data_IF_635925489230
#
_entry.id   IF_635925489230
#
_cell.length_a   1.000
_cell.length_b   1.000
_cell.length_c   1.000
_cell.angle_alpha   90.00
_cell.angle_beta   90.00
_cell.angle_gamma   90.00
#
_symmetry.space_group_name_H-M   'P 1'
#
loop_
_entity.id
_entity.type
_entity.pdbx_description
1 polymer ?
#
# COMPACT_ATOMS: atom_id res chain seq x y z
N UNK A 1 -36.14 -43.62 8.18
CA UNK A 1 -35.13 -42.64 7.23
C UNK A 1 -34.51 -41.29 8.12
N UNK A 2 -33.02 -41.19 8.87
CA UNK A 2 -33.07 -39.99 8.79
C UNK A 2 -31.65 -39.93 9.33
N UNK A 3 -31.06 -39.73 8.52
CA UNK A 3 -29.49 -39.28 8.31
C UNK A 3 -28.87 -38.26 8.34
N UNK A 4 -29.32 -37.72 9.96
CA UNK A 4 -28.80 -36.22 10.52
C UNK A 4 -27.26 -36.19 10.12
N UNK A 5 -27.17 -34.93 9.09
CA UNK A 5 -26.11 -34.49 8.35
C UNK A 5 -25.26 -33.74 9.66
N UNK A 6 -24.97 -34.35 10.83
CA UNK A 6 -24.55 -33.26 11.46
C UNK A 6 -23.13 -32.64 10.49
N UNK A 7 -23.46 -30.89 10.05
CA UNK A 7 -22.36 -29.76 10.16
C UNK A 7 -21.44 -29.75 10.70
N UNK A 8 -20.02 -30.06 10.52
CA UNK A 8 -18.79 -30.25 11.19
C UNK A 8 -19.54 -28.48 12.28
N UNK A 9 -20.14 -28.67 13.40
CA UNK A 9 -20.22 -27.22 14.26
C UNK A 9 -18.49 -26.56 13.99
N UNK A 10 -18.52 -25.49 13.41
CA UNK A 10 -16.84 -24.69 13.49
C UNK A 10 -17.07 -24.05 15.24
N UNK A 11 -16.17 -24.88 15.34
CA UNK A 11 -16.03 -24.26 17.22
C UNK A 11 -14.72 -23.24 16.87
N UNK A 12 -14.80 -22.45 17.54
CA UNK A 12 -13.83 -20.82 17.75
C UNK A 12 -13.31 -21.00 19.05
N UNK A 13 -11.76 -20.72 19.33
CA UNK A 13 -11.40 -20.30 20.43
C UNK A 13 -11.26 -18.81 20.43
N UNK A 14 -10.87 -19.10 22.21
CA UNK A 14 -11.62 -17.40 22.92
C UNK A 14 -10.58 -16.20 21.84
N UNK A 15 -9.71 -16.20 21.11
CA UNK A 15 -9.15 -15.18 20.48
C UNK A 15 -9.67 -14.84 19.31
N UNK A 16 -10.38 -15.72 18.31
CA UNK A 16 -11.02 -16.14 17.62
C UNK A 16 -12.73 -15.05 17.52
N UNK A 17 -13.38 -15.61 18.81
CA UNK A 17 -14.42 -14.77 19.30
C UNK A 17 -14.09 -13.32 19.63
N UNK A 18 -12.72 -13.17 20.14
CA UNK A 18 -12.74 -11.91 20.29
C UNK A 18 -12.69 -10.49 19.25
N UNK A 19 -11.87 -11.51 18.26
CA UNK A 19 -12.19 -10.58 16.93
C UNK A 19 -13.13 -10.66 16.11
N UNK A 20 -13.90 -11.33 16.54
CA UNK A 20 -15.35 -11.65 15.68
C UNK A 20 -16.19 -10.59 16.39
N UNK A 21 -16.46 -10.62 18.26
CA UNK A 21 -17.21 -9.65 19.06
C UNK A 21 -16.44 -8.19 19.03
N UNK A 22 -15.03 -7.96 18.62
CA UNK A 22 -14.50 -6.54 18.95
C UNK A 22 -13.86 -6.58 20.81
N UNK A 23 -14.47 -7.91 21.36
CA UNK A 23 -14.21 -7.47 22.97
C UNK A 23 -12.66 -8.36 23.20
N UNK A 24 -12.25 -8.05 24.15
CA UNK A 24 -11.17 -8.54 24.77
C UNK A 24 -11.31 -9.94 25.25
N UNK A 25 -10.46 -10.78 25.53
CA UNK A 25 -10.23 -12.23 25.45
C UNK A 25 -10.32 -12.38 27.00
N UNK A 26 -10.30 -11.67 27.60
CA UNK A 26 -10.58 -11.55 29.69
C UNK A 26 -12.19 -11.46 29.47
N UNK A 27 -12.81 -10.20 28.46
CA UNK A 27 -13.90 -10.28 29.15
C UNK A 27 -14.93 -11.41 27.71
N UNK A 28 -14.31 -12.29 27.61
CA UNK A 28 -15.34 -13.00 26.61
C UNK A 28 -14.73 -14.31 27.83
N UNK A 29 -13.95 -14.70 28.41
CA UNK A 29 -13.27 -15.66 29.83
C UNK A 29 -14.50 -14.84 30.82
N UNK A 30 -14.56 -13.80 30.65
CA UNK A 30 -15.19 -13.82 31.90
C UNK A 30 -17.27 -13.69 32.00
N UNK A 31 -17.43 -13.49 30.82
CA UNK A 31 -18.70 -14.37 30.42
C UNK A 31 -18.98 -15.57 30.40
N UNK A 32 -17.84 -16.67 29.63
CA UNK A 32 -17.84 -17.76 30.11
C UNK A 32 -18.21 -18.24 31.37
N UNK A 33 -17.10 -17.74 32.41
CA UNK A 33 -16.91 -18.03 33.90
C UNK A 33 -18.49 -17.32 34.95
N UNK A 34 -19.68 -16.28 34.23
CA UNK A 34 -20.45 -15.91 34.20
C UNK A 34 -21.57 -16.51 33.92
N UNK A 35 -21.38 -17.56 32.62
CA UNK A 35 -22.49 -18.41 32.54
C UNK A 35 -23.34 -17.84 31.19
N UNK A 36 -22.84 -16.98 30.78
CA UNK A 36 -23.33 -15.46 29.95
C UNK A 36 -23.24 -16.48 28.25
N UNK A 37 -21.97 -17.06 28.44
CA UNK A 37 -21.64 -17.60 27.08
C UNK A 37 -21.21 -19.22 27.28
N UNK A 38 -22.19 -20.20 26.56
CA UNK A 38 -21.70 -21.90 26.54
C UNK A 38 -20.34 -21.59 26.01
N UNK A 39 -19.54 -22.70 26.56
CA UNK A 39 -18.14 -22.96 26.10
C UNK A 39 -17.74 -24.15 26.85
N UNK A 40 -17.24 -25.14 25.73
CA UNK A 40 -16.63 -26.27 26.36
C UNK A 40 -15.13 -26.53 26.42
N UNK A 41 -14.60 -26.46 27.55
CA UNK A 41 -13.27 -26.62 28.31
C UNK A 41 -12.42 -27.66 27.41
N UNK A 42 -11.47 -27.41 26.37
CA UNK A 42 -10.54 -27.63 25.56
C UNK A 42 -8.92 -28.24 26.11
N UNK A 43 -8.32 -28.85 26.26
CA UNK A 43 -7.08 -28.81 27.69
C UNK A 43 -7.02 -27.48 28.11
N UNK A 44 -6.46 -26.42 27.78
CA UNK A 44 -6.03 -24.98 28.82
C UNK A 44 -6.99 -23.62 27.74
N UNK A 45 -7.57 -23.56 27.41
CA UNK A 45 -8.53 -22.75 26.73
C UNK A 45 -10.06 -22.91 26.52
N UNK A 46 -11.08 -22.47 26.05
CA UNK A 46 -12.15 -22.81 25.87
C UNK A 46 -12.85 -22.57 24.12
N UNK A 47 -13.71 -23.76 23.67
CA UNK A 47 -13.67 -23.80 22.43
C UNK A 47 -15.47 -23.18 22.42
N UNK A 48 -15.79 -22.32 21.87
CA UNK A 48 -17.11 -21.75 21.28
C UNK A 48 -17.86 -22.48 20.29
N UNK A 49 -19.63 -22.67 20.13
CA UNK A 49 -19.94 -23.09 18.79
C UNK A 49 -20.06 -21.61 18.30
N UNK A 50 -20.33 -21.60 16.74
CA UNK A 50 -20.89 -20.69 16.04
C UNK A 50 -21.93 -19.74 16.71
N UNK A 51 -22.82 -20.44 16.65
CA UNK A 51 -24.50 -20.57 16.63
C UNK A 51 -24.87 -19.17 18.70
N UNK A 52 -23.71 -19.69 19.79
CA UNK A 52 -23.64 -19.14 21.12
C UNK A 52 -22.73 -17.85 21.05
N UNK A 53 -22.28 -17.26 19.45
CA UNK A 53 -21.27 -16.17 19.96
C UNK A 53 -22.61 -15.13 19.70
N UNK A 54 -22.41 -14.36 20.46
CA UNK A 54 -23.57 -13.34 20.26
C UNK A 54 -23.20 -11.85 18.70
N UNK A 55 -23.16 -12.63 17.74
CA UNK A 55 -23.17 -12.31 16.43
C UNK A 55 -23.81 -10.85 16.59
N UNK A 56 -23.57 -9.38 16.76
CA UNK A 56 -23.72 -7.99 16.49
C UNK A 56 -22.76 -7.38 16.61
N UNK A 57 -22.14 -6.48 15.57
CA UNK A 57 -22.49 -5.90 14.97
C UNK A 57 -22.13 -5.69 13.47
N UNK A 58 -22.87 -5.12 12.46
CA UNK A 58 -22.49 -5.15 11.32
C UNK A 58 -21.20 -4.57 11.22
N UNK A 59 -19.83 -4.39 10.54
CA UNK A 59 -18.88 -4.35 10.11
C UNK A 59 -19.17 -2.49 8.88
N UNK A 60 -20.18 -2.53 8.97
CA UNK A 60 -20.76 -1.50 7.90
C UNK A 60 -21.10 -0.46 8.64
N UNK A 61 -22.03 -0.39 10.27
CA UNK A 61 -22.29 0.37 10.51
C UNK A 61 -20.66 1.23 10.91
N UNK A 62 -20.16 2.26 10.39
CA UNK A 62 -18.98 3.47 10.76
C UNK A 62 -19.53 3.88 11.99
N UNK A 63 -18.42 3.61 12.58
CA UNK A 63 -18.46 4.78 14.26
C UNK A 63 -18.76 5.95 14.19
N UNK A 64 -17.89 6.40 13.05
CA UNK A 64 -18.60 7.81 12.74
C UNK A 64 -19.66 8.24 12.27
N UNK A 65 -20.82 7.24 11.93
CA UNK A 65 -22.25 7.71 11.83
C UNK A 65 -23.20 7.94 13.03
N UNK A 66 -22.63 6.89 14.07
CA UNK A 66 -23.37 7.28 15.33
C UNK A 66 -22.88 8.75 16.47
N UNK A 67 -21.82 8.73 15.70
CA UNK A 67 -21.41 9.91 16.57
C UNK A 67 -21.74 10.98 15.85
N UNK A 68 -22.31 11.52 14.84
CA UNK A 68 -22.77 12.26 14.01
C UNK A 68 -24.39 12.31 14.30
N UNK A 69 -24.83 11.01 14.25
CA UNK A 69 -26.16 11.48 14.58
C UNK A 69 -26.51 11.70 16.43
N UNK A 70 -25.47 11.25 16.98
CA UNK A 70 -25.66 12.22 18.29
C UNK A 70 -25.31 13.47 18.51
N UNK A 71 -24.41 14.38 17.22
CA UNK A 71 -24.75 15.14 17.83
C UNK A 71 -25.56 16.17 16.80
N UNK A 72 -26.20 16.03 16.16
CA UNK A 72 -27.17 16.25 15.66
C UNK A 72 -28.68 15.76 16.11
N UNK A 73 -28.95 15.55 17.44
CA UNK A 73 -30.35 15.56 17.83
C UNK A 73 -30.41 16.14 19.02
N UNK A 74 -30.53 17.66 18.86
CA UNK A 74 -30.83 18.68 19.92
C UNK A 74 -32.45 18.38 20.76
N UNK A 75 -32.29 17.37 21.65
CA UNK A 75 -33.22 17.28 22.61
C UNK A 75 -32.87 15.83 23.67
N UNK A 76 -32.64 15.63 24.65
CA UNK A 76 -32.97 14.43 25.88
C UNK A 76 -32.56 14.99 26.71
N UNK A 77 -31.54 16.19 27.54
CA UNK A 77 -31.36 15.91 29.26
C UNK A 77 -31.01 15.02 30.50
N UNK A 78 -29.56 14.31 29.90
CA UNK A 78 -29.09 14.25 31.06
C UNK A 78 -28.22 15.32 32.23
N UNK A 79 -28.64 15.47 33.01
CA UNK A 79 -28.16 16.51 33.51
C UNK A 79 -26.40 16.85 34.42
N UNK A 80 -25.62 17.10 33.91
CA UNK A 80 -24.71 17.02 34.50
C UNK A 80 -24.71 17.32 36.00
N UNK A 81 -23.35 16.47 36.96
CA UNK A 81 -23.57 16.33 38.22
C UNK A 81 -22.75 17.88 38.40
N UNK A 82 -23.18 19.24 38.70
CA UNK A 82 -23.13 20.27 39.39
C UNK A 82 -22.57 19.51 40.72
N UNK A 83 -21.28 19.41 40.92
CA UNK A 83 -20.16 19.66 42.46
C UNK A 83 -20.68 20.76 43.13
N UNK A 84 -22.17 20.75 43.93
CA UNK A 84 -22.30 21.45 44.82
C UNK A 84 -20.82 21.41 46.25
N UNK A 85 -19.72 22.42 46.00
CA UNK A 85 -18.71 22.80 47.15
C UNK A 85 -20.03 23.21 48.21
N UNK A 86 -20.44 22.16 48.83
CA UNK A 86 -21.35 22.16 50.55
C UNK A 86 -19.46 22.75 50.94
N UNK A 87 -19.45 24.10 51.15
CA UNK A 87 -18.43 24.21 52.57
C UNK A 87 -19.38 24.37 53.61
N UNK A 88 -19.25 23.11 54.31
CA UNK A 88 -19.50 23.13 55.68
C UNK A 88 -18.88 24.60 56.35
N UNK A 89 -19.47 25.71 56.36
CA UNK A 89 -19.58 26.75 57.49
C UNK A 89 -19.94 25.74 58.46
N UNK A 90 -18.96 25.57 59.15
CA UNK A 90 -19.06 25.67 60.99
C UNK A 90 -19.13 26.59 61.73
N UNK A 91 -20.81 26.63 61.97
CA UNK A 91 -20.97 28.12 62.81
C UNK A 91 -20.23 27.97 64.02
N UNK A 92 -19.66 28.81 64.21
CA UNK A 92 -18.91 29.20 65.47
C UNK A 92 -19.52 29.47 66.47
N UNK A 93 -20.65 30.29 66.21
CA UNK A 93 -21.72 30.46 67.69
C UNK A 93 -22.20 29.45 68.03
N UNK A 94 -22.27 28.45 67.38
CA UNK A 94 -22.65 26.77 67.99
C UNK A 94 -21.98 26.53 69.30
N UNK A 95 -20.53 26.45 68.78
CA UNK A 95 -19.40 26.03 69.57
C UNK A 95 -19.53 26.79 70.95
N UNK A 96 -19.56 28.46 70.95
CA UNK A 96 -19.22 28.81 72.06
C UNK A 96 -20.23 29.19 73.27
N UNK A 97 -21.46 28.49 73.08
CA UNK A 97 -22.69 28.31 73.62
C UNK A 97 -22.72 26.63 74.40
N UNK A 98 -21.99 25.79 74.04
CA UNK A 98 -21.33 24.78 75.02
C UNK A 98 -20.67 24.64 75.91
N UNK A 99 -19.35 25.69 75.93
CA UNK A 99 -18.62 25.86 76.48
C UNK A 99 -18.88 26.49 78.04
N UNK A 100 -20.18 27.14 78.02
CA UNK A 100 -20.30 28.16 79.29
C UNK A 100 -21.14 27.74 79.75
N UNK A 101 -22.21 26.39 79.86
CA UNK A 101 -22.62 25.80 80.93
C UNK A 101 -22.32 25.07 81.89
N UNK A 102 -20.60 24.89 81.68
CA UNK A 102 -19.83 23.88 82.61
C UNK A 102 -18.50 24.93 83.53
N UNK A 103 -18.97 26.04 84.23
CA UNK A 103 -17.86 26.70 84.94
C UNK A 103 -18.86 26.93 86.43
N UNK A 104 -19.80 25.98 87.22
CA UNK A 104 -19.54 25.62 88.15
C UNK A 104 -18.72 24.64 89.32
N UNK A 105 -17.41 25.31 89.75
CA UNK A 105 -16.01 24.48 89.72
C UNK A 105 -14.98 25.13 89.91
N UNK A 106 -14.56 25.92 90.80
CA UNK A 106 -13.39 26.44 90.53
C UNK A 106 -12.01 26.31 90.85
N UNK A 107 -11.69 25.04 90.35
CA UNK A 107 -10.22 24.05 90.60
C UNK A 107 -9.35 23.73 89.40
N UNK A 108 -10.13 23.47 88.59
CA UNK A 108 -9.31 23.09 87.02
C UNK A 108 -9.32 23.81 85.98
N UNK A 109 -9.40 25.09 86.52
CA UNK A 109 -9.10 26.07 85.15
C UNK A 109 -7.75 25.84 84.20
N UNK A 110 -6.92 25.00 85.29
CA UNK A 110 -5.81 25.22 84.04
C UNK A 110 -5.57 24.30 83.16
N UNK A 111 -6.46 22.78 83.41
CA UNK A 111 -6.52 21.59 82.35
C UNK A 111 -7.92 21.99 81.31
N UNK A 112 -8.64 23.16 81.22
CA UNK A 112 -9.38 23.35 80.47
C UNK A 112 -8.70 24.35 79.54
N UNK A 113 -8.06 25.25 79.60
CA UNK A 113 -7.13 26.07 78.70
C UNK A 113 -6.14 25.48 77.64
N UNK A 114 -5.43 24.39 78.74
CA UNK A 114 -4.69 23.46 77.87
C UNK A 114 -5.11 22.50 77.04
N UNK A 115 -6.71 22.08 76.95
CA UNK A 115 -7.31 21.33 76.31
C UNK A 115 -7.76 22.13 74.64
N UNK A 116 -8.21 23.14 75.35
CA UNK A 116 -8.63 24.13 74.19
C UNK A 116 -7.40 24.79 72.91
N UNK A 117 -5.91 24.78 73.92
CA UNK A 117 -4.84 24.88 73.26
C UNK A 117 -4.52 23.75 72.15
N UNK A 118 -4.51 22.41 72.73
CA UNK A 118 -4.30 21.17 72.04
C UNK A 118 -5.35 20.96 70.87
N UNK A 119 -6.64 21.57 70.95
CA UNK A 119 -8.05 21.63 70.06
C UNK A 119 -7.17 22.49 68.63
N UNK A 120 -6.69 23.59 69.04
CA UNK A 120 -6.18 24.59 68.04
C UNK A 120 -5.25 24.36 67.11
N UNK A 121 -4.10 23.65 67.96
CA UNK A 121 -2.76 23.09 67.68
C UNK A 121 -3.19 21.90 66.56
N UNK A 122 -3.99 20.84 67.15
CA UNK A 122 -4.68 19.75 65.79
C UNK A 122 -5.27 20.55 64.79
N UNK A 123 -5.68 21.62 65.67
CA UNK A 123 -7.05 22.24 63.81
C UNK A 123 -5.71 23.32 62.93
N UNK A 124 -4.79 23.45 63.64
CA UNK A 124 -3.40 24.14 62.55
C UNK A 124 -3.20 22.91 61.89
N UNK A 125 -2.45 22.12 62.40
CA UNK A 125 -2.19 20.87 61.74
C UNK A 125 -2.69 20.44 60.80
N UNK A 126 -3.99 20.82 61.02
CA UNK A 126 -4.60 19.91 60.06
C UNK A 126 -4.72 20.50 58.69
N UNK A 127 -4.95 22.30 58.98
CA UNK A 127 -5.21 23.44 57.64
C UNK A 127 -3.72 23.03 57.33
N UNK A 128 -2.25 23.37 58.06
CA UNK A 128 -0.89 22.95 57.39
C UNK A 128 -0.72 21.67 56.38
N UNK A 129 -1.50 20.74 56.48
CA UNK A 129 -2.32 19.19 56.19
C UNK A 129 -2.60 19.74 54.83
N UNK A 130 -3.58 20.02 55.18
CA UNK A 130 -4.17 20.06 53.98
C UNK A 130 -3.76 21.52 52.88
N UNK A 131 -3.26 22.56 53.40
CA UNK A 131 -2.53 23.40 52.46
C UNK A 131 -1.11 22.02 51.75
N UNK A 132 -0.68 21.79 52.44
CA UNK A 132 0.65 20.26 51.78
C UNK A 132 -0.07 20.09 50.63
N UNK A 133 -1.11 19.29 50.89
CA UNK A 133 -2.29 18.56 50.14
C UNK A 133 -2.43 19.22 48.80
N UNK A 134 -3.05 20.38 49.12
CA UNK A 134 -3.77 21.27 47.94
C UNK A 134 -2.12 21.43 47.31
N UNK A 135 -1.17 22.02 47.46
CA UNK A 135 0.12 22.28 46.80
C UNK A 135 0.39 21.31 46.05
N UNK A 136 0.47 20.01 46.59
CA UNK A 136 1.16 18.81 45.57
C UNK A 136 -0.17 18.92 44.25
N UNK A 137 -1.35 18.43 44.39
CA UNK A 137 -2.13 18.69 43.89
C UNK A 137 -2.04 19.83 42.54
N UNK A 138 -1.79 20.61 42.96
CA UNK A 138 -1.99 21.91 42.03
C UNK A 138 -0.01 21.81 41.20
N UNK A 139 0.40 21.03 42.04
CA UNK A 139 2.23 20.43 40.97
C UNK A 139 1.27 19.96 40.18
N UNK A 140 0.80 18.54 41.03
CA UNK A 140 -0.20 17.30 39.65
C UNK A 140 -0.57 17.99 38.32
N UNK A 141 -1.49 18.95 38.74
CA UNK A 141 -1.92 19.60 37.92
C UNK A 141 -1.05 20.26 36.77
N UNK A 142 -0.41 20.86 37.19
CA UNK A 142 0.68 22.01 36.12
C UNK A 142 1.07 21.07 35.26
N UNK A 143 1.73 19.86 35.80
CA UNK A 143 2.60 18.93 35.19
C UNK A 143 1.56 18.12 34.48
N UNK A 144 0.53 17.63 34.41
CA UNK A 144 -0.74 16.84 33.86
C UNK A 144 -0.84 18.15 32.24
N UNK A 145 -0.93 19.46 32.59
CA UNK A 145 -1.36 20.33 31.80
C UNK A 145 -0.73 20.53 30.79
N UNK A 146 0.84 20.37 31.17
CA UNK A 146 2.07 20.80 30.35
C UNK A 146 2.37 19.27 29.90
N UNK A 147 2.32 18.41 30.17
CA UNK A 147 2.13 17.16 29.76
C UNK A 147 1.23 16.96 28.24
N UNK A 148 0.12 17.50 28.55
CA UNK A 148 -1.01 17.64 27.66
C UNK A 148 -0.77 18.75 26.18
N UNK A 149 -0.06 19.62 26.35
CA UNK A 149 0.17 20.73 25.70
C UNK A 149 1.14 20.24 24.92
N UNK A 150 2.06 19.27 25.19
CA UNK A 150 3.43 18.65 24.58
C UNK A 150 2.51 17.60 23.14
N UNK A 151 1.50 17.21 23.69
CA UNK A 151 0.86 16.09 23.10
C UNK A 151 0.05 16.53 22.39
N UNK A 152 -0.49 18.09 22.53
CA UNK A 152 -1.63 18.67 21.54
C UNK A 152 -0.69 19.18 20.40
N UNK A 153 0.84 19.52 20.92
CA UNK A 153 1.69 20.28 19.68
C UNK A 153 2.21 18.82 18.56
N UNK A 154 2.61 18.09 19.30
CA UNK A 154 3.03 16.76 19.06
C UNK A 154 1.74 15.74 17.76
N UNK A 155 0.24 16.26 18.28
CA UNK A 155 -0.37 16.00 17.24
C UNK A 155 -1.08 17.05 15.82
N UNK A 156 -0.59 18.10 16.73
CA UNK A 156 -0.78 18.78 15.32
C UNK A 156 0.54 18.76 14.32
N UNK A 157 1.73 18.40 14.94
CA UNK A 157 2.72 18.53 13.84
C UNK A 157 2.42 16.90 13.26
N UNK A 158 1.70 15.99 13.47
CA UNK A 158 1.09 14.56 12.58
C UNK A 158 0.04 15.16 12.03
N UNK A 159 -0.63 15.82 12.11
CA UNK A 159 -2.04 16.22 11.15
C UNK A 159 -0.72 17.11 9.68
N UNK A 160 -0.22 18.27 10.34
CA UNK A 160 0.55 18.84 9.19
C UNK A 160 1.13 18.17 8.36
N UNK A 161 1.56 16.82 8.37
CA UNK A 161 2.46 15.85 7.87
C UNK A 161 1.38 15.42 7.21
N UNK A 162 0.59 14.36 7.69
CA UNK A 162 -0.71 13.82 7.30
C UNK A 162 -1.21 14.72 6.04
N UNK A 163 -1.67 15.44 6.65
CA UNK A 163 -2.40 16.67 5.20
C UNK A 163 -0.96 17.32 4.11
N UNK A 164 -0.23 16.97 4.45
CA UNK A 164 1.39 17.24 3.33
C UNK A 164 1.43 15.75 2.97
N UNK A 165 1.37 14.47 3.16
CA UNK A 165 1.13 13.51 2.52
C UNK A 165 -0.01 12.82 1.92
N UNK A 166 -1.10 13.22 2.25
CA UNK A 166 -2.09 13.37 0.87
C UNK A 166 -2.44 14.37 0.46
N UNK A 167 -1.67 15.58 0.47
CA UNK A 167 -1.66 16.45 -0.81
C UNK A 167 -0.79 15.84 -1.91
N UNK A 168 0.77 15.44 -1.59
CA UNK A 168 1.59 14.25 -1.91
C UNK A 168 0.73 13.44 -2.83
N UNK A 169 -0.30 12.60 -2.16
CA UNK A 169 -0.45 11.55 -2.56
C UNK A 169 -1.62 11.80 -3.86
N UNK A 170 -2.15 13.28 -3.52
CA UNK A 170 -3.19 13.71 -4.74
C UNK A 170 -2.63 13.93 -5.73
N UNK A 171 -1.24 14.54 -6.02
CA UNK A 171 -0.34 15.14 -7.17
C UNK A 171 0.20 13.83 -8.14
N UNK A 172 -0.20 12.79 -7.19
CA UNK A 172 0.35 11.23 -8.18
C UNK A 172 -1.09 10.87 -8.85
N UNK A 173 -0.65 10.80 -10.16
CA UNK A 173 -1.51 10.09 -11.37
C UNK A 173 -2.78 8.58 -10.68
N UNK A 174 -4.01 9.10 -10.54
CA UNK A 174 -4.71 7.79 -10.64
C UNK A 174 -3.68 6.29 -10.82
N UNK A 175 -3.97 5.31 -10.31
CA UNK A 175 -3.49 3.97 -10.24
C UNK A 175 -3.80 3.30 -12.00
N UNK A 176 -4.99 3.73 -11.97
CA UNK A 176 -5.65 3.45 -13.41
C UNK A 176 -4.70 4.07 -15.19
N UNK A 177 -4.53 5.69 -14.14
CA UNK A 177 -3.33 6.33 -15.51
C UNK A 177 -1.94 5.09 -15.60
N UNK A 178 -1.47 4.70 -14.44
CA UNK A 178 0.34 4.19 -14.59
C UNK A 178 -0.23 3.01 -15.08
N UNK A 179 -1.26 2.21 -15.08
CA UNK A 179 -1.45 0.73 -15.67
C UNK A 179 -1.96 1.28 -17.15
N UNK A 180 -2.30 1.71 -17.49
CA UNK A 180 -2.81 2.56 -18.64
C UNK A 180 -1.31 2.73 -19.43
N UNK A 181 -0.10 3.94 -18.87
CA UNK A 181 0.69 3.71 -19.86
C UNK A 181 1.78 2.96 -19.40
N UNK A 182 1.52 2.03 -18.40
CA UNK A 182 2.59 0.38 -18.40
C UNK A 182 2.02 -0.31 -19.63
N UNK A 183 0.74 -0.09 -19.78
CA UNK A 183 0.37 -1.04 -21.34
C UNK A 183 0.95 -0.62 -22.47
N UNK A 184 0.52 0.81 -22.86
CA UNK A 184 1.26 1.58 -23.84
C UNK A 184 2.74 1.17 -23.46
N UNK A 185 3.73 1.51 -22.80
CA UNK A 185 5.06 0.84 -22.74
C UNK A 185 5.27 -0.41 -23.48
N UNK A 186 4.52 -1.37 -22.92
CA UNK A 186 4.49 -2.82 -23.01
C UNK A 186 3.81 -3.16 -24.53
N UNK A 187 3.22 -2.01 -24.86
CA UNK A 187 2.91 -2.20 -26.63
C UNK A 187 4.13 -1.58 -27.57
N UNK A 188 4.31 -0.16 -26.68
CA UNK A 188 5.39 -0.05 -27.75
C UNK A 188 7.00 -0.70 -27.48
N UNK A 189 7.11 -1.46 -26.96
CA UNK A 189 8.02 -3.02 -26.49
C UNK A 189 8.11 -3.45 -27.91
N UNK A 190 6.67 -4.18 -27.36
CA UNK A 190 6.38 -5.32 -28.69
C UNK A 190 6.20 -5.28 -30.20
N UNK A 191 6.17 -3.41 -30.07
CA UNK A 191 6.23 -2.72 -31.82
C UNK A 191 7.37 -2.72 -32.48
N UNK A 192 8.19 -2.14 -31.16
CA UNK A 192 9.77 -2.33 -31.61
C UNK A 192 10.31 -3.95 -31.64
N UNK A 193 10.16 -4.45 -31.14
CA UNK A 193 10.33 -5.86 -31.41
C UNK A 193 10.46 -6.42 -32.81
N UNK A 194 9.18 -6.33 -32.88
CA UNK A 194 8.42 -6.89 -33.89
C UNK A 194 9.48 -6.05 -35.35
N UNK A 195 9.49 -4.81 -35.33
CA UNK A 195 9.96 -3.91 -36.41
C UNK A 195 11.88 -4.66 -36.28
N UNK A 196 12.24 -4.57 -35.36
CA UNK A 196 13.63 -4.79 -35.26
C UNK A 196 13.94 -6.67 -36.06
N UNK A 197 12.48 -7.58 -35.82
CA UNK A 197 12.66 -8.90 -36.60
C UNK A 197 12.41 -8.63 -37.94
N UNK A 198 11.38 -7.98 -38.47
CA UNK A 198 11.28 -7.43 -39.70
C UNK A 198 12.65 -6.66 -40.07
N UNK A 199 12.78 -6.20 -39.56
CA UNK A 199 14.29 -5.32 -39.86
C UNK A 199 15.64 -6.73 -40.81
N UNK A 200 15.74 -7.36 -39.96
CA UNK A 200 16.57 -8.11 -39.86
C UNK A 200 16.08 -9.36 -40.97
N UNK A 201 15.06 -9.32 -40.84
CA UNK A 201 14.46 -10.17 -42.32
C UNK A 201 14.42 -9.38 -43.78
N UNK A 202 14.73 -7.88 -43.67
CA UNK A 202 14.88 -6.95 -44.69
C UNK A 202 16.85 -7.16 -45.30
N UNK A 203 17.35 -7.01 -44.41
CA UNK A 203 18.43 -6.92 -44.66
C UNK A 203 19.60 -8.66 -45.04
N UNK A 204 18.52 -9.68 -44.69
CA UNK A 204 18.49 -10.95 -45.21
C UNK A 204 18.50 -10.88 -46.40
N UNK A 205 17.37 -10.46 -46.73
CA UNK A 205 16.75 -10.43 -48.45
C UNK A 205 17.67 -9.22 -49.00
N UNK A 206 18.43 -8.50 -48.65
CA UNK A 206 19.18 -7.50 -49.46
C UNK A 206 20.38 -8.56 -49.55
N UNK A 207 20.86 -8.84 -48.50
CA UNK A 207 22.10 -10.02 -48.86
C UNK A 207 22.34 -10.82 -49.52
N UNK A 208 20.96 -11.68 -49.95
CA UNK A 208 20.56 -12.70 -50.90
C UNK A 208 20.36 -12.15 -52.39
N UNK A 209 20.07 -11.00 -52.39
CA UNK A 209 19.93 -9.94 -53.77
C UNK A 209 20.75 -9.34 -53.92
N UNK A 210 22.25 -8.80 -53.38
CA UNK A 210 23.49 -8.72 -53.67
C UNK A 210 24.40 -9.86 -54.08
N UNK A 211 24.33 -11.13 -53.49
CA UNK A 211 24.66 -12.10 -53.65
C UNK A 211 24.36 -12.36 -55.38
N UNK A 212 23.15 -12.76 -55.42
CA UNK A 212 22.32 -13.10 -56.45
C UNK A 212 23.15 -12.49 -57.70
N UNK A 213 22.82 -11.06 -57.43
CA UNK A 213 23.23 -9.55 -58.38
C UNK A 213 24.98 -9.78 -59.06
N UNK A 214 25.86 -10.34 -57.77
CA UNK A 214 27.24 -10.78 -58.06
C UNK A 214 27.24 -12.03 -58.93
N UNK A 215 26.50 -12.96 -58.35
CA UNK A 215 26.63 -14.53 -59.66
C UNK A 215 26.20 -13.71 -60.79
N UNK A 216 25.40 -13.27 -61.16
CA UNK A 216 24.68 -12.80 -62.40
C UNK A 216 25.60 -11.78 -63.43
N UNK A 217 26.54 -10.84 -62.46
CA UNK A 217 27.41 -10.08 -62.92
C UNK A 217 28.98 -11.08 -63.32
N UNK A 218 29.08 -12.27 -62.71
CA UNK A 218 30.01 -13.18 -63.06
C UNK A 218 29.92 -13.90 -63.89
N UNK A 219 28.17 -14.57 -64.27
CA UNK A 219 27.91 -15.10 -65.49
C UNK A 219 28.14 -13.96 -66.72
N UNK A 220 27.77 -12.75 -66.36
CA UNK A 220 27.68 -12.51 -67.74
C UNK A 220 29.18 -11.78 -68.15
N UNK A 221 30.32 -11.61 -67.57
CA UNK A 221 31.58 -11.59 -67.55
C UNK A 221 32.16 -12.96 -68.52
N UNK A 222 31.31 -14.11 -68.22
CA UNK A 222 32.13 -15.48 -68.64
C UNK A 222 31.42 -15.43 -70.15
N UNK A 223 30.16 -15.01 -69.78
CA UNK A 223 29.25 -15.15 -71.23
C UNK A 223 30.04 -13.99 -72.26
N UNK A 224 30.05 -12.57 -72.28
CA UNK A 224 31.41 -11.44 -72.77
C UNK A 224 32.21 -12.22 -73.15
N UNK A 225 33.56 -13.08 -71.85
CA UNK A 225 34.61 -13.74 -72.51
C UNK A 225 33.95 -14.94 -73.87
N UNK A 226 33.73 -15.57 -73.65
CA UNK A 226 33.05 -16.85 -74.51
C UNK A 226 32.42 -15.57 -75.90
N UNK A 227 31.72 -15.07 -75.70
CA UNK A 227 31.48 -14.42 -76.84
C UNK A 227 32.33 -13.98 -77.70
N UNK A 228 33.22 -13.18 -76.76
CA UNK A 228 34.70 -12.48 -77.52
C UNK A 228 35.25 -14.16 -77.92
N UNK A 229 35.78 -14.82 -77.53
CA UNK A 229 35.96 -15.94 -78.57
C UNK A 229 35.81 -16.70 -79.78
N UNK A 230 34.16 -16.50 -79.28
CA UNK A 230 33.70 -17.13 -80.64
C UNK A 230 33.51 -16.21 -81.92
N UNK A 231 33.83 -15.01 -81.63
CA UNK A 231 33.59 -13.64 -82.66
C UNK A 231 35.10 -14.10 -83.27
N UNK A 232 35.76 -14.24 -82.47
CA UNK A 232 37.18 -14.30 -83.31
C UNK A 232 37.54 -15.72 -83.74
N UNK A 233 37.07 -16.86 -83.08
CA UNK A 233 36.81 -17.69 -84.04
C UNK A 233 36.09 -17.87 -85.32
N UNK A 234 35.00 -16.84 -84.90
CA UNK A 234 34.20 -16.47 -86.41
C UNK A 234 35.10 -15.90 -87.63
N UNK A 235 36.05 -14.85 -87.32
CA UNK A 235 36.87 -14.14 -88.03
C UNK A 235 37.53 -14.79 -88.71
N UNK A 236 38.39 -15.52 -88.14
CA UNK A 236 39.52 -16.93 -88.00
C UNK A 236 39.12 -17.58 -89.62
N UNK A 237 37.95 -18.55 -89.36
CA UNK A 237 37.32 -19.16 -90.47
C UNK A 237 36.55 -18.47 -91.73
N UNK A 238 36.14 -17.01 -91.53
CA UNK A 238 35.78 -15.95 -92.72
C UNK A 238 36.71 -15.33 -93.33
N UNK A 239 38.27 -15.50 -92.29
CA UNK A 239 39.52 -15.56 -93.16
C UNK A 239 40.55 -16.24 -93.89
N UNK A 240 40.24 -17.99 -93.47
CA UNK A 240 40.16 -19.21 -94.14
C UNK A 240 39.48 -19.54 -95.25
N UNK A 241 37.83 -19.01 -95.41
CA UNK A 241 37.35 -19.51 -96.54
C UNK A 241 37.38 -18.22 -97.42
N UNK A 242 37.95 -17.01 -96.66
CA UNK A 242 38.35 -16.03 -98.04
C UNK A 242 39.35 -16.50 -98.84
N UNK A 243 40.33 -16.84 -98.22
CA UNK A 243 41.56 -17.37 -98.42
C UNK A 243 41.49 -18.80 -99.78
N UNK A 244 40.86 -19.47 -99.10
CA UNK A 244 40.47 -20.97 -100.15
C UNK A 244 39.64 -20.28 -101.11
N UNK A 245 39.05 -19.53 -101.38
CA UNK A 245 37.88 -18.74 -101.89
C UNK A 245 38.41 -18.22 -103.19
N UNK A 246 39.89 -17.31 -103.18
CA UNK A 246 40.70 -17.09 -104.14
C UNK A 246 41.79 -17.78 -103.86
N UNK A 247 42.20 -18.64 -103.73
CA UNK A 247 42.80 -19.77 -103.97
C UNK A 247 42.09 -20.40 -105.04
N UNK A 248 40.97 -21.11 -104.72
CA UNK A 248 39.79 -21.59 -105.72
C UNK A 248 39.68 -21.08 -107.32
N UNK A 249 39.32 -19.64 -107.16
CA UNK A 249 39.39 -18.72 -108.09
C UNK A 249 40.78 -18.53 -108.84
N UNK A 250 41.61 -18.76 -108.62
CA UNK A 250 42.73 -18.80 -108.74
C UNK A 250 43.12 -19.97 -109.71
N UNK A 251 42.47 -21.35 -108.78
CA UNK A 251 42.90 -22.66 -109.59
C UNK A 251 41.92 -22.50 -111.17
N UNK A 252 40.86 -21.50 -110.98
CA UNK A 252 39.66 -21.72 -112.65
C UNK A 252 40.41 -21.23 -113.12
N UNK A 253 40.91 -19.86 -112.99
CA UNK A 253 41.57 -19.08 -114.18
C UNK A 253 42.88 -19.78 -114.53
N UNK A 254 43.26 -20.08 -114.19
CA UNK A 254 44.28 -21.71 -114.35
C UNK A 254 44.10 -22.36 -115.40
N UNK A 255 43.12 -22.93 -115.09
CA UNK A 255 42.27 -24.42 -116.01
C UNK A 255 41.78 -23.31 -117.26
N UNK A 256 41.24 -22.22 -116.87
CA UNK A 256 40.65 -21.91 -118.30
C UNK A 256 41.95 -21.12 -118.94
N UNK A 257 43.40 -21.23 -118.65
CA UNK A 257 44.57 -20.56 -119.72
C UNK A 257 45.14 -22.03 -120.12
N UNK A 258 44.98 -23.08 -119.72
CA UNK A 258 45.19 -24.38 -119.45
C UNK A 258 44.39 -24.84 -120.47
N UNK A 259 43.01 -24.60 -121.25
CA UNK A 259 42.08 -24.75 -122.21
C UNK A 259 42.44 -24.66 -123.50
N UNK A 260 42.50 -23.06 -123.35
CA UNK A 260 42.54 -21.70 -124.21
C UNK A 260 43.86 -21.76 -124.92
N UNK A 261 44.93 -21.92 -124.08
CA UNK A 261 46.41 -22.24 -124.67
C UNK A 261 46.95 -23.65 -124.74
N UNK A 262 46.34 -24.65 -124.21
CA UNK A 262 47.41 -25.81 -124.09
C UNK A 262 46.58 -27.27 -124.52
N UNK A 263 45.90 -26.65 -126.01
CA UNK A 263 45.86 -27.53 -126.77
C UNK A 263 46.42 -27.44 -127.99
#
# INVERSE_FOLDING_TARGET
>A
MDIGTHMAEAQYSLAEVAKITGKSEKTISRWIKSGKLPAIRHGTGYLISEEDIPLRVDPTLDRHSVIQQRLLSPDGSEPLPTASSESRQVDLNQIMNVAGLIAGGQADRKNCFDNINLMFQKHQAEVEKIIREQNELAEKYARATYKIGQLEERNRLLEEQNLKLDRKMGLLPPPEQWNATRQEVDRLRDSLQQAQVTESSYEQKLRELEQQMRQAESDNRRLEDEKRRAEDERRQIEAEHQQVKVELDSERKKSIWKRLFGG
#
